data_IF_306661111168
#
_entry.id   IF_306661111168
#
_cell.length_a   1.000
_cell.length_b   1.000
_cell.length_c   1.000
_cell.angle_alpha   90.00
_cell.angle_beta   90.00
_cell.angle_gamma   90.00
#
_symmetry.space_group_name_H-M   'P 1'
#
loop_
_entity.id
_entity.type
_entity.pdbx_description
1 polymer ?
#
# COMPACT_ATOMS: atom_id res chain seq x y z
N UNK A 1 -18.83 14.34 -3.73
CA UNK A 1 -18.08 15.33 -3.75
C UNK A 1 -16.96 15.46 -4.72
N UNK A 2 -16.43 15.97 -5.99
CA UNK A 2 -15.49 15.57 -6.47
C UNK A 2 -14.20 15.21 -5.54
N UNK A 3 -13.33 14.50 -6.67
CA UNK A 3 -12.24 13.40 -5.87
C UNK A 3 -11.02 14.65 -5.13
N UNK A 4 -10.59 15.65 -6.12
CA UNK A 4 -9.70 16.40 -5.34
C UNK A 4 -10.52 17.31 -4.04
N UNK A 5 -11.64 17.26 -3.76
CA UNK A 5 -11.87 18.42 -3.03
C UNK A 5 -11.66 17.61 -1.74
N UNK A 6 -12.15 16.16 -2.00
CA UNK A 6 -12.40 15.12 -0.72
C UNK A 6 -10.82 14.34 -0.43
N UNK A 7 -9.76 14.82 -1.43
CA UNK A 7 -8.50 14.47 -1.12
C UNK A 7 -8.04 15.52 0.01
N UNK A 8 -8.30 16.89 -0.52
CA UNK A 8 -7.68 17.91 0.51
C UNK A 8 -8.25 17.82 1.63
N UNK A 9 -9.46 17.32 2.01
CA UNK A 9 -10.03 17.39 3.19
C UNK A 9 -9.45 15.87 4.23
N UNK A 10 -8.93 14.73 3.34
CA UNK A 10 -8.58 13.90 3.78
C UNK A 10 -7.32 13.64 4.32
N UNK A 11 -6.49 14.90 3.39
CA UNK A 11 -4.66 15.20 3.74
C UNK A 11 -4.46 15.23 4.99
N UNK A 12 -4.77 15.84 6.14
CA UNK A 12 -4.46 15.47 7.12
C UNK A 12 -4.06 14.52 8.01
N UNK A 13 -5.55 13.59 7.56
CA UNK A 13 -5.47 12.62 8.12
C UNK A 13 -4.48 11.40 7.68
N UNK A 14 -4.16 11.28 6.24
CA UNK A 14 -3.28 10.64 5.85
C UNK A 14 -2.11 11.03 5.78
N UNK A 15 -1.75 12.17 6.05
CA UNK A 15 -0.38 12.61 6.68
C UNK A 15 -0.09 12.16 7.92
N UNK A 16 -1.11 12.18 9.24
CA UNK A 16 -0.77 11.56 10.37
C UNK A 16 -0.55 9.79 10.00
N UNK A 17 -1.50 8.99 9.54
CA UNK A 17 -0.62 7.78 8.90
C UNK A 17 0.63 7.55 8.59
N UNK A 18 0.39 8.53 7.34
CA UNK A 18 2.12 8.16 6.45
C UNK A 18 3.16 8.42 8.20
N UNK A 19 3.21 9.91 8.96
CA UNK A 19 4.25 9.99 10.04
C UNK A 19 3.83 8.97 10.96
N UNK A 20 2.50 8.46 11.99
CA UNK A 20 2.60 7.03 12.33
C UNK A 20 3.39 5.98 11.96
N UNK A 21 3.76 5.38 10.74
CA UNK A 21 4.20 4.52 9.87
C UNK A 21 5.45 4.67 9.59
N UNK A 22 6.12 6.17 9.79
CA UNK A 22 6.97 6.29 9.51
C UNK A 22 8.14 6.21 10.70
N UNK A 23 7.25 6.50 12.21
CA UNK A 23 7.72 6.93 13.42
C UNK A 23 7.71 5.01 13.97
N UNK A 24 7.06 3.93 13.67
CA UNK A 24 7.12 2.80 13.72
C UNK A 24 7.56 1.94 12.65
N UNK A 25 8.46 1.56 11.81
CA UNK A 25 9.35 0.90 11.04
C UNK A 25 9.38 -0.38 11.51
N UNK A 26 8.95 -1.19 10.71
CA UNK A 26 8.99 -2.63 10.96
C UNK A 26 9.42 -3.64 9.48
N UNK A 27 10.34 -4.49 9.42
CA UNK A 27 11.17 -5.25 7.95
C UNK A 27 10.66 -6.18 7.75
N UNK A 28 10.66 -6.26 6.21
CA UNK A 28 10.33 -7.78 5.50
C UNK A 28 9.04 -8.01 5.93
N UNK A 29 8.49 -9.26 6.34
CA UNK A 29 7.55 -10.13 7.00
C UNK A 29 7.14 -9.51 8.19
N UNK A 30 8.20 -8.86 9.13
CA UNK A 30 7.79 -8.49 10.40
C UNK A 30 6.85 -7.29 10.68
N UNK A 31 6.09 -7.24 9.76
CA UNK A 31 4.71 -6.04 9.74
C UNK A 31 3.44 -5.85 10.53
N UNK A 32 3.69 -6.89 11.30
CA UNK A 32 2.28 -7.23 12.40
C UNK A 32 1.67 -5.80 12.81
N UNK A 33 2.52 -5.29 13.48
CA UNK A 33 1.44 -3.29 13.50
C UNK A 33 1.62 -2.62 12.52
N UNK A 34 1.89 -2.84 11.23
CA UNK A 34 1.46 -1.96 10.48
C UNK A 34 0.78 -2.88 9.57
N UNK A 35 0.61 -3.80 8.95
CA UNK A 35 -0.37 -4.71 8.92
C UNK A 35 -1.93 -4.56 9.81
N UNK A 36 -1.94 -4.90 10.76
CA UNK A 36 -2.84 -4.56 11.76
C UNK A 36 -3.66 -3.55 11.63
N UNK A 37 -2.79 -2.16 12.15
CA UNK A 37 -3.75 -0.81 11.78
C UNK A 37 -3.75 -0.47 10.09
N UNK A 38 -3.47 -0.88 8.91
CA UNK A 38 -3.90 -1.17 7.84
C UNK A 38 -5.36 -2.15 7.93
N UNK A 39 -5.51 -3.15 8.38
CA UNK A 39 -6.63 -3.23 8.52
C UNK A 39 -7.62 -3.30 9.51
N UNK A 40 -7.44 -2.63 10.48
CA UNK A 40 -8.10 -1.58 11.53
C UNK A 40 -8.95 -0.64 10.44
N UNK A 41 -8.11 0.06 9.81
CA UNK A 41 -8.74 1.57 9.25
C UNK A 41 -9.39 0.92 8.13
N UNK A 42 -9.26 -0.33 7.31
CA UNK A 42 -10.14 -0.48 6.24
C UNK A 42 -11.30 -1.32 6.63
N UNK A 43 -11.43 -1.77 8.14
CA UNK A 43 -12.79 -1.98 8.28
C UNK A 43 -13.24 -0.39 9.13
N UNK A 44 -12.77 0.46 9.19
CA UNK A 44 -13.31 1.04 9.77
C UNK A 44 -13.74 1.70 8.31
N UNK A 45 -13.56 1.57 7.56
CA UNK A 45 -13.78 2.56 5.96
C UNK A 45 -14.95 2.19 5.10
N UNK A 46 -15.49 1.08 6.00
CA UNK A 46 -16.48 0.12 5.21
C UNK A 46 -16.34 -0.59 3.95
N UNK A 47 -14.81 -1.37 3.72
CA UNK A 47 -14.68 -2.24 3.61
C UNK A 47 -15.69 -3.52 3.10
N UNK A 48 -15.79 -4.23 1.91
CA UNK A 48 -16.84 -5.44 2.41
C UNK A 48 -15.87 -6.31 2.88
N UNK A 49 -14.88 -6.99 2.32
CA UNK A 49 -13.98 -7.76 3.34
C UNK A 49 -12.72 -7.18 3.36
N UNK A 50 -12.13 -7.67 4.55
CA UNK A 50 -10.87 -7.74 5.07
C UNK A 50 -10.00 -8.40 5.46
N UNK A 51 -9.28 -8.87 4.59
CA UNK A 51 -8.35 -10.45 4.77
C UNK A 51 -6.32 -9.95 5.39
N UNK A 52 -6.31 -10.58 6.53
CA UNK A 52 -4.72 -10.64 7.01
C UNK A 52 -4.46 -12.37 6.67
N UNK A 53 -2.78 -11.58 6.48
CA UNK A 53 -2.46 -12.94 6.61
C UNK A 53 -1.46 -13.44 5.31
N UNK A 54 -2.39 -12.88 4.27
CA UNK A 54 -1.72 -13.21 2.89
C UNK A 54 -0.78 -12.80 2.39
N UNK A 55 0.52 -14.32 2.10
CA UNK A 55 1.45 -13.84 1.97
C UNK A 55 2.50 -13.95 3.67
N UNK A 56 1.63 -14.27 4.35
CA UNK A 56 2.11 -14.28 5.84
C UNK A 56 1.70 -12.89 6.61
N UNK A 57 1.77 -11.86 6.11
CA UNK A 57 1.94 -10.93 6.68
C UNK A 57 1.08 -9.48 6.04
N UNK A 58 0.54 -9.70 4.51
CA UNK A 58 -0.18 -9.21 3.45
C UNK A 58 -1.27 -8.68 4.18
N UNK A 59 -2.06 -7.57 3.88
CA UNK A 59 -3.74 -7.09 4.10
C UNK A 59 -4.23 -7.08 2.84
N UNK A 60 -5.56 -8.18 2.11
CA UNK A 60 -6.35 -7.43 1.32
C UNK A 60 -7.80 -6.73 1.80
N UNK A 61 -7.80 -5.77 1.28
CA UNK A 61 -9.28 -4.69 1.42
C UNK A 61 -10.00 -5.17 0.17
N UNK A 62 -11.24 -5.21 0.32
CA UNK A 62 -12.23 -5.59 -1.37
C UNK A 62 -13.38 -4.65 -0.66
N UNK A 63 -13.33 -4.31 -2.10
CA UNK A 63 -14.36 -2.61 -2.19
C UNK A 63 -15.34 -3.20 -3.49
N UNK A 64 -16.37 -3.43 -3.04
CA UNK A 64 -17.62 -3.10 -4.23
C UNK A 64 -17.76 -1.84 -5.03
N UNK A 65 -18.14 -1.88 -6.26
CA UNK A 65 -18.61 -0.60 -6.64
C UNK A 65 -20.17 -0.84 -6.13
N UNK A 66 -20.99 0.40 -6.62
CA UNK A 66 -22.43 0.50 -7.37
C UNK A 66 -22.82 -0.50 -7.95
N UNK A 67 -21.95 -1.00 -8.93
CA UNK A 67 -22.32 -1.56 -10.22
C UNK A 67 -21.49 -2.81 -10.45
N UNK A 68 -22.00 -3.94 -10.91
CA UNK A 68 -20.76 -4.76 -11.30
C UNK A 68 -20.67 -5.74 -12.70
N UNK A 69 -20.79 -4.89 -13.55
CA UNK A 69 -21.47 -5.15 -15.02
C UNK A 69 -20.72 -5.84 -16.06
N UNK A 70 -19.46 -6.11 -15.57
CA UNK A 70 -18.70 -7.00 -16.18
C UNK A 70 -17.41 -7.65 -15.27
N UNK A 71 -18.30 -7.90 -13.97
CA UNK A 71 -17.20 -9.01 -13.39
C UNK A 71 -15.69 -8.77 -12.95
N UNK A 72 -15.58 -7.09 -13.27
CA UNK A 72 -13.96 -6.93 -13.39
C UNK A 72 -13.62 -6.71 -11.85
N UNK A 73 -12.09 -7.06 -11.90
CA UNK A 73 -11.38 -7.05 -10.12
C UNK A 73 -10.33 -6.60 -10.38
N UNK A 74 -9.70 -5.13 -10.12
CA UNK A 74 -8.54 -4.53 -10.39
C UNK A 74 -7.87 -4.56 -8.68
N UNK A 75 -6.47 -4.79 -8.77
CA UNK A 75 -5.76 -4.62 -7.73
C UNK A 75 -4.88 -3.53 -7.72
N UNK A 76 -5.24 -2.67 -6.23
CA UNK A 76 -4.12 -1.56 -6.19
C UNK A 76 -3.06 -2.09 -5.22
N UNK A 77 -1.70 -1.73 -4.98
CA UNK A 77 -0.99 -1.96 -4.32
C UNK A 77 -0.08 -1.00 -3.96
N UNK A 78 0.33 -1.45 -2.32
CA UNK A 78 1.35 -0.48 -1.96
C UNK A 78 2.12 -1.62 -1.10
N UNK A 79 3.31 -1.32 -0.87
CA UNK A 79 4.54 -2.22 -0.25
C UNK A 79 4.39 -1.67 1.57
N UNK A 80 5.00 -2.50 2.35
CA UNK A 80 4.62 -2.01 3.77
C UNK A 80 5.67 -2.10 4.53
N UNK A 81 6.90 -2.85 4.11
CA UNK A 81 7.83 -2.83 5.03
C UNK A 81 9.17 -1.95 4.86
N UNK A 82 9.96 -1.59 5.94
CA UNK A 82 11.11 -0.70 5.77
C UNK A 82 12.48 -1.22 5.72
N UNK A 83 13.38 -0.27 5.64
CA UNK A 83 14.62 -0.87 5.69
C UNK A 83 15.52 -0.60 7.06
N UNK A 84 16.76 -1.66 6.84
CA UNK A 84 17.43 -1.36 8.30
C UNK A 84 18.65 -0.64 8.04
N UNK A 85 18.26 0.75 7.94
CA UNK A 85 19.03 2.12 8.17
C UNK A 85 19.01 2.76 9.64
N UNK A 86 19.66 3.43 9.92
CA UNK A 86 19.45 4.12 10.81
C UNK A 86 19.40 5.54 10.35
N UNK A 87 18.03 5.98 10.97
CA UNK A 87 17.69 7.54 10.22
C UNK A 87 18.02 8.53 11.09
N UNK A 88 18.62 9.48 10.03
CA UNK A 88 19.72 10.81 10.41
C UNK A 88 18.26 12.25 9.92
N UNK A 89 17.85 11.74 9.73
CA UNK A 89 16.58 13.19 9.21
C UNK A 89 16.36 14.51 10.50
N UNK A 90 16.28 13.88 11.10
CA UNK A 90 15.96 15.06 12.45
C UNK A 90 14.46 15.83 12.37
N UNK A 91 13.48 15.05 11.70
CA UNK A 91 12.14 14.59 11.50
C UNK A 91 10.93 14.66 12.95
N UNK A 92 10.46 15.52 12.95
CA UNK A 92 9.69 15.44 14.78
C UNK A 92 8.97 13.98 14.55
N UNK A 93 9.07 13.49 14.06
CA UNK A 93 8.18 11.94 13.35
C UNK A 93 9.00 11.24 12.80
N UNK A 94 10.23 10.81 13.30
CA UNK A 94 11.59 10.08 12.87
C UNK A 94 11.05 9.03 13.64
N UNK A 95 12.25 7.77 13.07
CA UNK A 95 12.05 6.32 13.59
C UNK A 95 12.00 6.41 15.15
N UNK A 96 11.28 5.60 15.70
CA UNK A 96 11.29 5.33 17.07
C UNK A 96 12.13 3.87 17.43
N UNK A 97 12.29 3.58 16.46
CA UNK A 97 13.44 2.05 16.31
C UNK A 97 15.02 2.44 16.18
N UNK A 98 15.61 2.23 16.39
CA UNK A 98 17.25 2.32 16.29
C UNK A 98 17.58 1.04 15.25
N UNK A 99 18.37 1.45 14.29
CA UNK A 99 18.63 0.71 12.86
C UNK A 99 17.34 0.29 11.95
N UNK A 100 16.04 1.08 11.87
CA UNK A 100 15.75 0.94 11.20
C UNK A 100 14.54 2.10 10.34
N UNK A 101 14.27 2.38 9.53
CA UNK A 101 13.91 3.22 8.63
C UNK A 101 13.12 3.44 7.71
N UNK A 102 12.24 3.82 7.32
CA UNK A 102 11.54 4.01 5.87
C UNK A 102 11.68 4.88 5.05
N UNK A 103 12.98 4.47 4.52
CA UNK A 103 13.82 5.11 3.36
C UNK A 103 13.37 5.11 2.07
N UNK A 104 12.67 4.29 1.49
CA UNK A 104 12.12 4.00 0.38
C UNK A 104 11.13 4.83 0.24
N UNK A 105 10.22 4.93 0.79
CA UNK A 105 9.05 5.84 1.59
C UNK A 105 7.62 4.66 1.57
N UNK A 106 7.70 3.59 1.92
CA UNK A 106 6.56 2.58 1.84
C UNK A 106 5.54 3.16 2.53
N UNK A 107 6.13 4.13 3.39
CA UNK A 107 5.19 4.50 4.43
C UNK A 107 3.88 5.47 3.74
N UNK A 108 4.41 6.04 2.93
CA UNK A 108 3.95 7.16 2.45
C UNK A 108 2.83 6.32 1.17
N UNK A 109 3.40 5.20 0.34
CA UNK A 109 2.55 4.45 -0.26
C UNK A 109 1.64 3.74 0.35
N UNK A 110 1.59 3.22 1.58
CA UNK A 110 0.32 2.46 2.36
C UNK A 110 -0.63 3.89 2.80
N UNK A 111 -0.07 5.00 3.29
CA UNK A 111 -0.90 5.88 3.42
C UNK A 111 -1.88 6.76 2.66
N UNK A 112 -1.14 6.28 1.11
CA UNK A 112 -1.98 7.21 -0.40
C UNK A 112 -2.68 5.96 -0.42
N UNK A 113 -2.33 4.55 -0.22
CA UNK A 113 -3.70 3.61 -0.92
C UNK A 113 -4.56 3.58 0.25
N UNK A 114 -4.01 3.72 1.48
CA UNK A 114 -5.38 3.90 2.88
C UNK A 114 -6.06 5.23 2.31
N UNK A 115 -5.68 6.42 2.01
CA UNK A 115 -6.52 7.12 1.27
C UNK A 115 -7.42 7.15 0.00
N UNK A 116 -6.82 6.02 -0.57
CA UNK A 116 -7.43 5.85 -1.85
C UNK A 116 -8.80 4.93 -1.37
N UNK A 117 -8.34 3.98 -0.73
CA UNK A 117 -9.87 3.44 -0.08
C UNK A 117 -10.97 3.96 0.66
N UNK A 118 -10.26 4.43 1.76
CA UNK A 118 -11.60 5.45 1.72
C UNK A 118 -12.67 5.84 1.14
N UNK A 119 -11.65 6.84 -0.11
CA UNK A 119 -12.61 7.80 -0.64
C UNK A 119 -13.66 6.76 -1.63
N UNK A 120 -12.88 5.14 -1.66
CA UNK A 120 -13.35 4.57 -2.80
C UNK A 120 -14.58 3.49 -2.35
N UNK A 121 -14.40 3.20 -0.46
CA UNK A 121 -15.60 2.84 0.39
C UNK A 121 -16.29 4.20 0.25
N UNK A 122 -15.97 5.09 0.12
CA UNK A 122 -17.22 6.29 0.65
C UNK A 122 -17.90 6.66 -0.12
N UNK A 123 -17.36 6.37 -1.56
CA UNK A 123 -18.45 7.12 -2.67
C UNK A 123 -18.92 5.55 -3.32
N UNK A 124 -18.07 4.87 -3.41
CA UNK A 124 -18.71 3.16 -4.15
C UNK A 124 -19.12 3.78 -5.78
N UNK A 125 -18.14 4.69 -6.53
CA UNK A 125 -19.05 5.61 -7.67
C UNK A 125 -18.14 5.09 -8.64
N UNK A 126 -17.80 3.51 -9.14
CA UNK A 126 -17.32 2.91 -10.04
C UNK A 126 -17.98 1.38 -10.13
N UNK A 127 -17.32 0.91 -11.35
CA UNK A 127 -18.23 -0.16 -11.89
C UNK A 127 -16.92 -1.65 -11.70
N UNK A 128 -17.58 -2.63 -10.98
CA UNK A 128 -16.50 -3.64 -10.66
C UNK A 128 -16.09 -3.81 -9.16
N UNK A 129 -15.19 -4.10 -8.87
CA UNK A 129 -14.55 -4.56 -7.88
C UNK A 129 -13.13 -4.33 -7.53
N UNK A 130 -12.64 -3.19 -6.47
CA UNK A 130 -11.35 -3.12 -6.29
C UNK A 130 -10.81 -3.81 -4.96
N UNK A 131 -9.67 -4.67 -5.23
CA UNK A 131 -8.66 -5.13 -4.28
C UNK A 131 -7.56 -4.25 -3.57
N UNK A 132 -7.78 -3.66 -2.55
CA UNK A 132 -6.69 -2.82 -2.04
C UNK A 132 -5.37 -3.87 -1.23
N UNK A 133 -4.33 -4.26 -1.66
CA UNK A 133 -3.39 -5.48 -1.51
C UNK A 133 -2.20 -4.27 -0.72
N UNK A 134 -2.35 -4.62 0.51
CA UNK A 134 -0.68 -3.95 1.09
C UNK A 134 0.16 -5.26 1.34
N UNK A 135 1.01 -4.92 0.77
CA UNK A 135 2.55 -6.04 0.38
C UNK A 135 3.89 -5.82 1.43
N UNK A 136 3.74 -6.85 2.69
CA UNK A 136 5.22 -7.05 3.50
C UNK A 136 6.59 -7.59 2.05
N UNK A 137 7.27 -7.16 2.89
CA UNK A 137 8.86 -7.85 2.01
C UNK A 137 8.96 -7.59 0.92
N UNK A 138 8.81 -6.43 0.12
CA UNK A 138 9.12 -5.81 -0.86
C UNK A 138 10.41 -5.62 -1.06
N UNK A 139 11.29 -5.41 0.12
CA UNK A 139 12.82 -5.06 0.37
C UNK A 139 13.96 -6.35 0.53
N UNK A 140 13.19 -7.16 -0.44
CA UNK A 140 13.88 -8.26 0.25
C UNK A 140 13.75 -10.02 0.35
N UNK A 141 12.06 -9.50 0.74
CA UNK A 141 11.54 -11.03 1.30
C UNK A 141 11.07 -11.60 0.06
N UNK A 142 10.51 -11.16 -1.11
CA UNK A 142 9.83 -11.48 -2.27
C UNK A 142 8.70 -11.55 -1.79
N UNK A 143 7.85 -10.92 -0.89
CA UNK A 143 6.63 -10.93 -0.25
C UNK A 143 5.24 -10.60 -1.49
N UNK A 144 5.57 -10.04 -2.98
CA UNK A 144 4.74 -9.95 -3.76
C UNK A 144 4.51 -11.61 -4.30
N UNK A 145 5.59 -12.44 -4.41
CA UNK A 145 5.50 -13.73 -4.62
C UNK A 145 5.30 -14.62 -4.39
N UNK A 146 5.22 -14.56 -2.55
CA UNK A 146 4.52 -14.68 -1.13
C UNK A 146 3.20 -14.77 -1.51
N UNK A 147 2.56 -14.05 -1.64
CA UNK A 147 1.51 -13.13 -1.53
C UNK A 147 0.45 -14.13 -2.46
N UNK A 148 1.08 -14.10 -3.81
CA UNK A 148 0.80 -15.02 -5.11
C UNK A 148 0.93 -16.70 -4.92
N UNK A 149 1.72 -16.98 -3.85
CA UNK A 149 1.54 -17.94 -4.08
C UNK A 149 0.66 -18.98 -3.05
N UNK A 150 0.29 -18.35 -2.08
CA UNK A 150 -0.87 -17.87 -0.80
C UNK A 150 -2.38 -17.43 -1.52
N UNK A 151 -2.25 -17.59 -3.00
CA UNK A 151 -3.27 -17.60 -3.54
C UNK A 151 -4.06 -15.66 -4.25
N UNK A 152 -3.19 -15.29 -4.03
CA UNK A 152 -3.58 -13.59 -4.23
C UNK A 152 -4.70 -13.72 -5.11
N UNK A 153 -4.09 -13.91 -6.42
CA UNK A 153 -4.42 -13.49 -7.53
C UNK A 153 -6.16 -14.52 -7.83
N UNK A 154 -6.49 -15.43 -7.47
CA UNK A 154 -7.26 -16.28 -7.74
C UNK A 154 -7.99 -16.32 -6.42
N UNK A 155 -7.80 -15.82 -5.62
CA UNK A 155 -8.86 -15.79 -4.23
C UNK A 155 -9.74 -14.62 -4.70
N UNK A 156 -9.19 -13.31 -5.18
CA UNK A 156 -9.57 -12.29 -5.08
C UNK A 156 -9.86 -12.26 -6.71
N UNK A 157 -9.89 -12.94 -7.40
CA UNK A 157 -10.11 -12.66 -8.90
C UNK A 157 -9.69 -11.70 -9.62
N UNK A 158 -8.52 -11.26 -9.70
CA UNK A 158 -7.71 -10.27 -9.68
C UNK A 158 -7.59 -10.23 -11.47
N UNK A 159 -7.73 -9.08 -11.89
CA UNK A 159 -6.93 -9.26 -13.15
C UNK A 159 -6.13 -8.15 -14.09
N UNK A 160 -6.11 -7.25 -12.73
CA UNK A 160 -5.24 -6.49 -13.54
C UNK A 160 -4.37 -5.77 -12.10
N UNK A 161 -3.08 -5.53 -11.73
CA UNK A 161 -2.71 -4.68 -10.43
C UNK A 161 -2.27 -3.41 -10.98
N UNK A 162 -2.11 -2.69 -10.45
CA UNK A 162 -1.49 -0.89 -10.46
C UNK A 162 -0.87 -0.81 -9.31
N UNK A 163 0.32 -0.64 -8.93
CA UNK A 163 1.14 0.07 -7.97
C UNK A 163 1.88 1.53 -8.38
N UNK A 164 2.13 1.91 -7.50
CA UNK A 164 3.10 3.36 -7.87
C UNK A 164 4.41 3.44 -6.51
N UNK A 165 4.93 4.12 -7.19
CA UNK A 165 6.67 3.98 -6.52
C UNK A 165 6.67 6.05 -6.10
N UNK A 166 7.19 6.23 -5.12
CA UNK A 166 7.72 7.13 -5.04
C UNK A 166 9.43 7.71 -6.24
N UNK A 167 9.39 8.97 -6.36
CA UNK A 167 10.65 8.83 -7.53
C UNK A 167 11.47 10.44 -6.87
N UNK A 168 12.01 10.43 -6.16
CA UNK A 168 13.28 11.72 -5.93
C UNK A 168 13.57 11.99 -7.50
N UNK A 169 13.71 13.88 -7.46
CA UNK A 169 13.84 14.19 -8.69
C UNK A 169 12.94 14.38 -9.91
N UNK A 170 11.71 13.97 -9.32
CA UNK A 170 10.55 14.47 -10.14
C UNK A 170 9.53 15.42 -9.65
N UNK A 171 9.00 16.66 -10.57
CA UNK A 171 8.02 17.18 -10.02
C UNK A 171 7.40 17.01 -9.32
N UNK A 172 6.68 17.48 -8.17
CA UNK A 172 5.57 17.65 -7.04
C UNK A 172 4.01 17.27 -8.43
N UNK A 173 3.27 15.37 -8.46
CA UNK A 173 2.06 16.13 -9.20
C UNK A 173 2.91 15.46 -10.72
N UNK A 174 3.76 14.92 -11.09
CA UNK A 174 4.27 14.25 -12.62
C UNK A 174 4.42 12.80 -12.12
N UNK A 175 4.24 12.41 -13.02
CA UNK A 175 3.62 10.98 -13.27
C UNK A 175 4.96 9.97 -14.24
N UNK A 176 5.23 9.03 -14.04
CA UNK A 176 6.10 8.62 -15.29
C UNK A 176 5.68 7.31 -15.34
N UNK A 177 5.50 6.52 -16.81
CA UNK A 177 4.83 5.39 -17.23
C UNK A 177 5.36 5.08 -18.53
N UNK A 178 5.79 3.91 -19.00
CA UNK A 178 5.78 3.20 -20.07
C UNK A 178 5.71 1.96 -20.40
N UNK A 179 5.44 1.40 -21.34
CA UNK A 179 5.39 0.39 -21.97
C UNK A 179 6.54 -0.57 -21.22
N UNK A 180 6.90 -1.88 -21.23
CA UNK A 180 8.00 -2.35 -20.84
C UNK A 180 8.49 -2.37 -19.54
N UNK A 181 9.87 -3.18 -19.82
CA UNK A 181 10.46 -3.11 -18.35
C UNK A 181 10.60 -1.45 -17.86
N UNK A 182 10.14 -1.60 -16.68
CA UNK A 182 10.59 -0.29 -15.79
C UNK A 182 11.02 0.09 -14.90
N UNK A 183 12.08 -0.76 -13.86
CA UNK A 183 12.99 -0.75 -13.04
C UNK A 183 14.10 -2.24 -13.97
N UNK A 184 14.81 -2.18 -13.78
CA UNK A 184 16.57 -3.02 -13.92
C UNK A 184 15.97 -4.16 -12.83
N UNK A 185 16.71 -5.62 -13.07
CA UNK A 185 16.70 -6.73 -12.55
C UNK A 185 17.49 -6.60 -11.53
N UNK A 186 17.53 -7.39 -10.81
CA UNK A 186 18.72 -7.26 -9.67
C UNK A 186 18.92 -8.89 -9.32
N UNK A 187 20.41 -9.46 -9.28
CA UNK A 187 20.72 -10.47 -8.90
C UNK A 187 21.92 -10.17 -7.41
N UNK A 188 21.62 -11.16 -6.45
CA UNK A 188 22.86 -11.08 -5.28
C UNK A 188 23.60 -12.26 -5.40
N UNK A 189 24.83 -12.01 -5.03
CA UNK A 189 26.08 -12.98 -5.14
C UNK A 189 26.65 -12.99 -3.65
N UNK A 190 26.97 -14.00 -3.52
CA UNK A 190 27.77 -14.44 -1.61
C UNK A 190 28.72 -15.26 -2.52
#
# INVERSE_FOLDING_TARGET
MPPKNRFAELLPEITAWRRDFHAHPELLFDVQRTAGKVAELLRSFGCDEVVEGIGRTGVVGVIHGRTDTAGKVIGLRADMDALPIIEQTGVPYASKTHGKMHACGHDGHTAMLLGAAKYLAETRNFDGTVAVIFQPAEEGGAGGEAMVKDGLIERFRIKEVYGMHNMPGLPVGSFSIRPGSFYAATDNFT
#
